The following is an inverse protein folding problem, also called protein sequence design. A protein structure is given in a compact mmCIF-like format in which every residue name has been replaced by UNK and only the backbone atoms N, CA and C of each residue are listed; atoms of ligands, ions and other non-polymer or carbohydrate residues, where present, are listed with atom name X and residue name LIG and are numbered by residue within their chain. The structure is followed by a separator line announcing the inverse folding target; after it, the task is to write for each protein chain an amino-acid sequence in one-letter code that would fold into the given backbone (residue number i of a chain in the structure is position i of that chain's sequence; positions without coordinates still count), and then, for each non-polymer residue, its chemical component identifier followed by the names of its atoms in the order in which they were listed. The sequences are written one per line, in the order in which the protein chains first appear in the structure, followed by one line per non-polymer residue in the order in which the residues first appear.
data_IF_637518488926
#
_entry.id   IF_637518488926
#
_cell.length_a   1.000
_cell.length_b   1.000
_cell.length_c   1.000
_cell.angle_alpha   90.00
_cell.angle_beta   90.00
_cell.angle_gamma   90.00
#
_symmetry.space_group_name_H-M   'P 1'
#
loop_
_entity.id
_entity.type
_entity.pdbx_description
1 polymer ?
#
# COMPACT_ATOMS: atom_id res chain seq x y z
N UNK A 1 -27.64 -0.91 -0.93
CA UNK A 1 -27.81 -0.53 -1.03
C UNK A 1 -27.55 -0.05 -0.93
N UNK A 2 -27.26 1.04 -1.44
CA UNK A 2 -26.99 2.64 -0.94
C UNK A 2 -26.58 2.86 0.18
N UNK A 3 -25.95 2.14 0.58
CA UNK A 3 -25.22 2.22 1.51
C UNK A 3 -23.97 3.55 1.13
N UNK A 4 -23.99 4.18 0.20
CA UNK A 4 -23.36 5.14 -0.06
C UNK A 4 -24.00 6.37 -0.71
N UNK A 5 -24.90 6.46 -0.21
CA UNK A 5 -25.54 7.93 -0.28
C UNK A 5 -25.29 8.76 0.06
N UNK A 6 -24.19 8.56 1.71
CA UNK A 6 -22.92 9.69 1.79
C UNK A 6 -21.69 9.41 1.59
N UNK A 7 -20.94 8.40 0.88
CA UNK A 7 -19.66 7.31 0.81
C UNK A 7 -19.29 8.36 -0.73
N UNK A 8 -18.34 8.67 -0.96
CA UNK A 8 -17.32 8.66 -2.12
C UNK A 8 -16.98 7.40 -2.09
N UNK A 9 -16.09 6.93 -3.17
CA UNK A 9 -15.51 5.68 -3.49
C UNK A 9 -13.91 6.03 -3.61
N UNK A 10 -13.18 5.64 -2.19
CA UNK A 10 -11.95 6.24 -1.96
C UNK A 10 -10.58 5.43 -2.74
N UNK A 11 -11.01 4.39 -2.37
CA UNK A 11 -10.60 3.09 -2.71
C UNK A 11 -11.16 1.70 -3.64
N UNK A 12 -10.04 1.59 -4.78
CA UNK A 12 -10.61 0.23 -5.59
C UNK A 12 -9.49 -0.96 -5.32
N UNK A 13 -10.16 -2.17 -5.40
CA UNK A 13 -9.12 -3.08 -5.48
C UNK A 13 -9.05 -3.48 -7.07
N UNK A 14 -7.75 -4.21 -7.24
CA UNK A 14 -7.47 -4.47 -8.64
C UNK A 14 -8.51 -4.86 -9.86
N UNK A 15 -9.40 -5.61 -9.00
CA UNK A 15 -10.03 -6.27 -9.45
C UNK A 15 -11.41 -5.54 -10.12
N UNK A 16 -12.05 -3.95 -9.79
CA UNK A 16 -13.04 -3.85 -9.97
C UNK A 16 -12.29 -1.89 -10.68
N UNK A 17 -11.04 -1.60 -10.69
CA UNK A 17 -10.71 -0.34 -11.16
C UNK A 17 -10.55 -0.37 -12.74
N UNK A 18 -11.24 0.99 -12.81
CA UNK A 18 -10.95 0.80 -14.66
C UNK A 18 -9.34 0.93 -15.01
N UNK A 19 -8.78 0.25 -15.68
CA UNK A 19 -7.53 0.46 -15.97
C UNK A 19 -7.18 1.44 -16.99
N UNK A 20 -8.23 2.15 -17.41
CA UNK A 20 -7.93 3.20 -18.66
C UNK A 20 -7.96 4.65 -17.96
N UNK A 21 -8.69 4.69 -16.63
CA UNK A 21 -8.95 5.51 -15.60
C UNK A 21 -7.45 6.32 -14.92
N UNK A 22 -6.42 6.46 -15.75
CA UNK A 22 -5.37 7.09 -14.80
C UNK A 22 -5.23 8.17 -14.08
N UNK A 23 -6.07 8.87 -14.53
CA UNK A 23 -6.92 10.36 -13.97
C UNK A 23 -6.68 9.73 -11.92
N UNK A 24 -7.49 9.15 -12.15
CA UNK A 24 -8.38 8.28 -10.88
C UNK A 24 -7.18 7.55 -9.95
N UNK A 25 -6.79 6.77 -11.01
CA UNK A 25 -5.94 5.54 -10.32
C UNK A 25 -4.92 5.77 -10.27
N UNK A 26 -4.00 6.91 -10.74
CA UNK A 26 -2.98 6.92 -10.99
C UNK A 26 -1.97 5.62 -12.54
N UNK A 27 -1.08 6.23 -12.91
CA UNK A 27 -0.61 4.96 -13.84
C UNK A 27 -0.16 3.90 -13.27
N UNK A 28 0.37 3.84 -12.00
CA UNK A 28 0.32 2.17 -12.00
C UNK A 28 -0.61 1.93 -11.14
N UNK A 29 -1.43 2.22 -10.95
CA UNK A 29 -2.74 1.38 -10.19
C UNK A 29 -3.55 1.63 -11.52
N UNK A 30 -3.98 2.18 -11.92
CA UNK A 30 -4.83 1.37 -13.51
C UNK A 30 -4.19 0.06 -14.24
N UNK A 31 -2.48 0.57 -14.41
CA UNK A 31 -2.19 -0.70 -14.89
C UNK A 31 -2.03 -1.99 -13.84
N UNK A 32 -1.78 -2.00 -12.76
CA UNK A 32 -2.25 -3.10 -11.93
C UNK A 32 -3.86 -3.75 -12.42
N UNK A 33 -4.34 -2.60 -12.23
CA UNK A 33 -5.89 -2.97 -11.87
C UNK A 33 -6.30 -3.57 -13.77
N UNK A 34 -5.68 -3.48 -15.05
CA UNK A 34 -6.03 -3.90 -16.23
C UNK A 34 -5.33 -4.95 -16.25
N UNK A 35 -4.01 -5.28 -15.84
CA UNK A 35 -3.20 -6.39 -15.84
C UNK A 35 -4.14 -7.62 -15.00
N UNK A 36 -4.64 -7.19 -13.75
CA UNK A 36 -5.22 -8.31 -12.83
C UNK A 36 -6.31 -8.54 -13.56
N UNK A 37 -7.32 -7.71 -14.60
CA UNK A 37 -8.38 -8.53 -15.33
C UNK A 37 -8.25 -8.72 -16.53
N UNK A 38 -7.20 -8.81 -16.95
CA UNK A 38 -6.54 -9.39 -18.38
C UNK A 38 -6.24 -10.75 -17.89
N UNK A 39 -6.14 -11.22 -16.44
CA UNK A 39 -6.10 -12.45 -16.15
C UNK A 39 -4.27 -12.22 -16.01
N UNK A 40 -3.72 -11.76 -16.13
CA UNK A 40 -2.41 -11.91 -15.52
C UNK A 40 -1.80 -11.92 -14.00
N UNK A 41 -1.06 -13.04 -13.30
CA UNK A 41 -1.18 -13.17 -11.70
C UNK A 41 0.07 -12.07 -11.34
N UNK A 42 -0.80 -11.43 -11.11
CA UNK A 42 -1.12 -10.28 -9.89
C UNK A 42 -1.45 -10.39 -8.63
N UNK A 43 -0.50 -9.98 -7.36
CA UNK A 43 -0.62 -10.09 -5.90
C UNK A 43 -1.94 -9.23 -6.04
N UNK A 44 -2.15 -10.10 -4.76
CA UNK A 44 -3.84 -8.93 -4.35
C UNK A 44 -3.37 -7.57 -4.11
N UNK A 45 -4.24 -6.57 -4.12
CA UNK A 45 -4.20 -5.35 -3.70
C UNK A 45 -5.04 -4.21 -4.30
N UNK A 46 -4.92 -3.02 -3.51
CA UNK A 46 -5.89 -2.29 -4.17
C UNK A 46 -5.38 -0.55 -4.41
N UNK A 47 -5.74 0.08 -4.63
CA UNK A 47 -5.78 1.41 -4.93
C UNK A 47 -6.42 2.75 -4.53
N UNK A 48 -5.89 3.17 -3.36
CA UNK A 48 -6.50 4.41 -3.05
C UNK A 48 -5.91 5.80 -4.19
N UNK A 49 -7.35 6.55 -4.73
CA UNK A 49 -7.25 7.25 -5.48
C UNK A 49 -6.38 8.60 -5.37
N UNK A 50 -6.46 9.30 -6.84
CA UNK A 50 -5.91 10.46 -6.31
C UNK A 50 -6.95 11.43 -6.26
N UNK A 51 -7.86 11.18 -6.09
CA UNK A 51 -8.80 12.20 -5.16
C UNK A 51 -8.45 12.08 -3.78
N UNK A 52 -8.25 10.96 -3.60
CA UNK A 52 -7.81 10.72 -1.93
C UNK A 52 -6.78 11.91 -1.45
N UNK A 53 -5.55 11.19 -2.22
CA UNK A 53 -4.66 12.04 -1.98
C UNK A 53 -4.83 13.66 -2.24
N UNK A 54 -4.99 13.97 -2.97
CA UNK A 54 -5.52 15.50 -2.84
C UNK A 54 -6.38 15.82 -1.57
N UNK A 55 -7.55 14.84 -1.61
CA UNK A 55 -7.89 15.79 -0.60
C UNK A 55 -6.86 15.93 1.05
N UNK A 56 -6.21 15.02 1.34
CA UNK A 56 -5.52 14.68 2.00
C UNK A 56 -4.29 16.17 1.94
N UNK A 57 -3.60 16.12 1.13
CA UNK A 57 -2.71 17.23 0.77
C UNK A 57 -3.75 18.50 1.03
N UNK A 58 -5.00 18.98 0.35
CA UNK A 58 -5.68 20.20 0.93
C UNK A 58 -5.49 20.81 2.19
N UNK A 59 -5.96 19.53 2.71
CA UNK A 59 -5.97 19.60 4.43
C UNK A 59 -4.80 19.91 5.91
N UNK A 60 -3.50 19.91 4.49
CA UNK A 60 -2.01 19.70 4.61
C UNK A 60 -1.62 18.26 5.84
N UNK A 61 -2.56 17.30 5.29
CA UNK A 61 -1.83 15.74 5.43
C UNK A 61 -2.92 15.71 6.97
N UNK A 62 -3.76 16.51 7.57
CA UNK A 62 -4.30 16.48 8.59
C UNK A 62 -5.93 15.86 8.63
N UNK A 63 -6.42 15.66 7.37
CA UNK A 63 -8.06 15.12 7.24
C UNK A 63 -7.58 13.63 6.52
N UNK A 64 -7.81 12.57 7.06
CA UNK A 64 -7.96 11.41 6.24
C UNK A 64 -10.04 11.18 6.78
N UNK A 65 -11.05 11.09 5.91
CA UNK A 65 -12.12 11.09 6.09
C UNK A 65 -12.34 9.70 6.64
N UNK A 66 -13.51 9.19 7.35
CA UNK A 66 -13.79 7.94 8.33
C UNK A 66 -13.96 7.24 7.52
N UNK A 67 -14.71 7.56 5.94
CA UNK A 67 -15.09 6.64 5.06
C UNK A 67 -13.90 6.14 4.10
N UNK A 68 -12.95 6.98 4.43
CA UNK A 68 -11.98 6.94 3.65
C UNK A 68 -11.11 5.63 4.50
N UNK A 69 -10.76 5.80 5.55
CA UNK A 69 -10.21 4.59 6.64
C UNK A 69 -10.77 3.39 6.79
N UNK A 70 -12.32 3.83 6.67
CA UNK A 70 -12.70 2.20 6.67
C UNK A 70 -12.94 1.60 5.27
N UNK A 71 -12.96 2.05 4.21
CA UNK A 71 -12.34 1.53 2.91
C UNK A 71 -11.21 1.14 2.80
N UNK A 72 -10.30 1.46 3.36
CA UNK A 72 -8.87 1.10 3.20
C UNK A 72 -8.52 -0.28 4.26
N UNK A 73 -8.99 -0.22 5.28
CA UNK A 73 -9.20 -0.89 6.05
C UNK A 73 -10.51 -2.28 5.90
N UNK A 74 -11.31 -1.82 4.59
CA UNK A 74 -11.99 -3.14 3.99
C UNK A 74 -11.19 -3.77 3.18
N UNK A 75 -10.57 -3.30 2.18
CA UNK A 75 -9.81 -4.01 1.03
C UNK A 75 -8.51 -4.39 1.55
N UNK A 76 -8.04 -3.77 2.87
CA UNK A 76 -6.74 -4.48 3.91
C UNK A 76 -7.59 -5.77 4.10
N UNK A 77 -8.61 -5.89 4.37
CA UNK A 77 -9.28 -7.34 4.86
C UNK A 77 -9.16 -8.26 3.83
N UNK A 78 -9.21 -7.41 2.93
CA UNK A 78 -9.75 -8.75 1.15
C UNK A 78 -8.18 -9.49 0.94
N UNK A 79 -7.63 -8.39 1.27
CA UNK A 79 -5.67 -8.76 0.99
C UNK A 79 -5.70 -9.73 1.46
N UNK A 80 -5.83 -9.63 3.21
CA UNK A 80 -5.29 -10.61 4.48
C UNK A 80 -6.56 -12.24 3.88
N UNK A 81 -7.19 -12.14 3.63
CA UNK A 81 -8.41 -12.75 3.37
C UNK A 81 -7.72 -13.71 2.21
N UNK A 82 -7.35 -13.11 1.01
CA UNK A 82 -6.82 -13.85 -0.30
C UNK A 82 -5.27 -14.30 -0.02
N UNK A 83 -4.69 -13.62 0.33
CA UNK A 83 -3.48 -14.19 0.92
C UNK A 83 -3.25 -15.39 2.11
N UNK A 84 -3.97 -15.39 2.83
CA UNK A 84 -4.24 -16.23 4.21
C UNK A 84 -3.30 -15.60 4.88
N UNK A 85 -2.55 -14.34 5.06
CA UNK A 85 -2.16 -13.36 6.22
C UNK A 85 -2.27 -12.26 6.97
N UNK A 86 -2.06 -11.93 7.75
CA UNK A 86 -2.31 -10.61 8.95
C UNK A 86 -1.66 -9.40 8.79
N UNK A 87 -1.97 -8.65 8.33
CA UNK A 87 -1.48 -7.48 8.35
C UNK A 87 -1.30 -7.08 9.80
N UNK A 88 0.22 -7.25 10.57
CA UNK A 88 0.39 -6.80 11.74
C UNK A 88 0.12 -8.31 12.81
N UNK A 89 0.10 -9.16 12.06
CA UNK A 89 0.14 -10.39 12.95
C UNK A 89 1.27 -11.30 12.99
N UNK A 90 1.67 -11.01 14.62
CA UNK A 90 3.28 -11.47 14.68
C UNK A 90 3.04 -13.09 14.72
N UNK A 91 2.74 -14.13 14.36
CA UNK A 91 2.93 -15.10 13.89
C UNK A 91 2.53 -15.63 12.54
N UNK A 92 1.99 -14.64 11.68
CA UNK A 92 1.55 -15.19 9.97
C UNK A 92 1.88 -13.56 9.47
N UNK A 93 2.88 -12.79 9.30
CA UNK A 93 2.71 -11.08 8.72
C UNK A 93 2.30 -11.44 7.29
N UNK A 94 1.63 -10.14 7.31
CA UNK A 94 1.19 -9.87 5.66
C UNK A 94 1.97 -8.55 5.75
N UNK A 95 3.33 -8.99 4.30
CA UNK A 95 4.10 -7.38 4.47
C UNK A 95 3.28 -7.15 2.68
N UNK A 96 3.34 -6.03 2.91
CA UNK A 96 2.51 -5.08 1.71
C UNK A 96 3.74 -4.33 1.31
N UNK A 97 3.20 -3.92 -0.31
CA UNK A 97 4.68 -2.61 -1.22
C UNK A 97 3.72 -1.59 -1.14
N UNK A 98 4.27 -0.51 -0.89
CA UNK A 98 3.15 0.90 -1.04
C UNK A 98 4.08 1.46 -1.88
N UNK A 99 3.30 1.61 -3.01
CA UNK A 99 3.77 2.63 -4.78
C UNK A 99 3.37 4.01 -4.35
N UNK A 100 3.44 5.16 -4.46
CA UNK A 100 2.57 6.65 -5.08
C UNK A 100 3.17 6.42 -6.76
N UNK A 101 2.08 6.98 -7.08
CA UNK A 101 1.46 6.61 -8.55
C UNK A 101 1.06 7.91 -8.95
N UNK A 102 1.15 8.72 -10.28
CA UNK A 102 0.31 9.63 -10.49
C UNK A 102 -0.26 9.50 -11.76
N UNK A 103 -1.17 10.23 -12.54
CA UNK A 103 -1.32 9.41 -14.18
C UNK A 103 -0.46 9.85 -15.42
N UNK A 104 1.03 10.43 -15.14
CA UNK A 104 1.92 10.53 -15.93
C UNK A 104 3.38 9.83 -14.65
N UNK A 105 3.85 8.85 -15.55
CA UNK A 105 5.30 8.66 -14.56
C UNK A 105 5.88 9.58 -14.90
N UNK A 106 7.12 10.64 -13.62
CA UNK A 106 7.97 11.48 -13.50
C UNK A 106 8.93 11.10 -13.03
N UNK A 107 10.42 11.73 -13.66
CA UNK A 107 11.56 11.71 -12.65
C UNK A 107 11.15 12.18 -11.41
N UNK A 108 11.62 11.96 -10.27
CA UNK A 108 11.55 12.35 -8.63
C UNK A 108 10.13 11.98 -7.96
N UNK A 109 9.80 11.26 -8.82
CA UNK A 109 8.41 10.51 -7.94
C UNK A 109 8.82 9.52 -6.88
N UNK A 110 7.92 9.48 -5.88
CA UNK A 110 7.99 9.17 -4.90
C UNK A 110 8.49 7.60 -4.74
N UNK A 111 9.51 7.02 -4.21
CA UNK A 111 10.10 5.47 -4.36
C UNK A 111 9.13 4.70 -3.79
N UNK A 112 8.87 3.24 -4.39
CA UNK A 112 8.20 2.23 -3.47
C UNK A 112 9.02 1.72 -2.12
N UNK A 113 7.62 1.89 -1.09
CA UNK A 113 8.29 1.13 0.10
C UNK A 113 8.10 -0.13 0.18
N UNK A 114 8.97 -0.96 0.72
CA UNK A 114 8.83 -2.29 0.60
C UNK A 114 8.77 -2.66 2.10
N UNK A 115 7.91 -4.22 2.15
CA UNK A 115 7.95 -4.37 3.25
C UNK A 115 7.31 -3.84 4.73
N UNK A 116 6.08 -3.29 4.17
CA UNK A 116 5.44 -2.55 5.04
C UNK A 116 4.83 -3.24 5.57
N UNK A 117 4.65 -3.02 6.95
CA UNK A 117 3.93 -4.26 8.27
C UNK A 117 5.01 -5.40 8.84
N UNK A 118 6.26 -4.68 8.49
CA UNK A 118 7.32 -5.43 9.33
C UNK A 118 7.57 -4.32 10.84
N UNK A 119 7.50 -4.92 11.84
CA UNK A 119 7.94 -4.34 13.28
C UNK A 119 8.79 -5.44 14.06
N UNK A 120 8.98 -4.84 15.17
CA UNK A 120 9.71 -6.22 16.39
C UNK A 120 8.93 -7.47 16.23
N UNK A 121 8.06 -6.89 16.41
CA UNK A 121 6.88 -8.77 16.74
C UNK A 121 6.82 -9.00 15.37
N UNK A 122 6.61 -8.37 14.23
CA UNK A 122 6.29 -9.24 12.66
C UNK A 122 7.36 -10.10 12.55
N UNK A 123 8.98 -9.20 12.71
CA UNK A 123 10.15 -9.72 12.08
C UNK A 123 9.73 -11.03 12.85
N UNK A 124 10.05 -11.32 14.13
CA UNK A 124 9.92 -12.51 14.29
C UNK A 124 9.22 -13.60 13.81
N UNK A 125 8.09 -13.10 13.49
CA UNK A 125 7.44 -14.13 12.47
C UNK A 125 7.46 -14.61 11.01
N UNK A 126 7.95 -13.47 10.33
CA UNK A 126 9.16 -13.93 9.53
C UNK A 126 10.16 -14.27 9.41
N UNK A 127 10.98 -14.97 10.54
CA UNK A 127 11.62 -15.20 10.65
C UNK A 127 11.40 -16.64 10.81
N UNK A 128 10.61 -16.88 11.74
CA UNK A 128 9.99 -18.51 11.96
C UNK A 128 9.66 -18.88 10.70
N UNK A 129 8.70 -18.19 9.87
CA UNK A 129 8.64 -19.03 8.98
C UNK A 129 9.40 -18.92 7.70
N UNK A 130 9.97 -18.33 6.80
CA UNK A 130 11.64 -18.38 5.93
C UNK A 130 12.35 -18.95 7.17
N UNK A 131 12.73 -19.11 8.23
CA UNK A 131 14.05 -19.81 8.69
C UNK A 131 15.43 -18.86 8.51
N UNK A 132 15.30 -17.57 8.45
CA UNK A 132 16.45 -16.78 7.55
C UNK A 132 16.18 -15.48 8.39
N UNK A 133 16.84 -15.93 9.47
CA UNK A 133 17.57 -14.44 10.12
C UNK A 133 18.05 -13.41 9.73
N UNK A 134 18.94 -13.68 8.77
CA UNK A 134 19.46 -12.74 7.80
C UNK A 134 18.74 -12.10 6.76
N UNK A 135 17.82 -13.06 6.38
CA UNK A 135 16.99 -11.90 5.53
C UNK A 135 15.71 -11.46 6.12
N UNK A 136 15.47 -11.72 6.90
CA UNK A 136 14.39 -10.93 8.14
C UNK A 136 15.21 -9.70 8.59
N UNK A 137 16.14 -9.88 8.84
CA UNK A 137 17.06 -7.88 9.53
C UNK A 137 17.02 -7.44 8.41
N UNK A 138 17.72 -8.23 7.46
CA UNK A 138 17.75 -7.25 6.38
C UNK A 138 17.12 -6.28 5.55
N UNK A 139 15.26 -6.97 5.39
CA UNK A 139 14.31 -6.63 4.91
C UNK A 139 13.74 -5.48 5.81
N UNK A 140 13.83 -5.97 7.51
CA UNK A 140 13.75 -4.83 8.58
C UNK A 140 14.44 -3.44 8.08
N UNK A 141 15.73 -3.49 8.13
CA UNK A 141 16.64 -2.42 7.83
C UNK A 141 15.74 -1.65 6.91
N UNK A 142 16.04 -2.30 5.37
CA UNK A 142 15.46 -1.81 4.09
C UNK A 142 14.30 -1.03 4.65
N UNK A 143 12.98 -1.83 4.89
CA UNK A 143 12.05 -1.03 5.44
C UNK A 143 12.36 0.10 6.25
N UNK A 144 12.58 0.54 7.52
CA UNK A 144 12.88 1.45 8.12
C UNK A 144 13.67 2.61 7.55
N UNK A 145 14.83 2.44 6.25
CA UNK A 145 15.42 2.98 5.57
C UNK A 145 14.49 3.99 4.65
N UNK A 146 13.68 3.08 3.82
CA UNK A 146 12.80 3.38 2.99
C UNK A 146 11.70 4.44 3.71
N UNK A 147 11.09 3.68 4.84
CA UNK A 147 9.80 4.52 5.08
C UNK A 147 10.69 5.73 5.48
N UNK A 148 11.54 6.07 6.36
CA UNK A 148 12.48 6.81 7.04
C UNK A 148 12.78 8.37 6.08
N UNK A 149 13.04 7.41 4.39
CA UNK A 149 13.65 8.63 3.85
C UNK A 149 12.17 8.92 3.05
N UNK A 150 11.14 8.00 2.71
CA UNK A 150 10.31 8.27 1.55
C UNK A 150 9.49 9.03 2.25
N UNK A 151 8.75 8.50 3.49
CA UNK A 151 7.50 8.87 4.30
C UNK A 151 7.87 10.01 5.20
N UNK A 152 8.56 10.32 6.24
CA UNK A 152 8.84 10.81 6.98
C UNK A 152 10.09 11.85 6.98
N UNK A 153 10.65 12.01 5.29
CA UNK A 153 11.71 13.02 5.23
C UNK A 153 13.05 12.78 5.78
N UNK A 154 13.29 11.75 5.83
CA UNK A 154 14.61 11.69 6.82
C UNK A 154 15.83 11.62 5.59
N UNK A 155 16.92 12.38 5.72
CA UNK A 155 18.17 12.51 4.77
C UNK A 155 18.66 11.11 4.80
N UNK A 156 19.42 10.90 3.83
CA UNK A 156 20.07 10.18 2.79
C UNK A 156 21.05 9.65 4.08
N UNK A 157 21.78 11.16 4.71
CA UNK A 157 22.93 10.43 5.30
C UNK A 157 22.87 9.93 6.96
N UNK A 158 21.37 10.32 7.40
CA UNK A 158 21.08 9.73 8.74
C UNK A 158 21.38 8.05 8.39
N UNK A 159 21.65 7.43 7.40
CA UNK A 159 21.33 6.13 7.33
C UNK A 159 22.57 5.21 6.84
N UNK A 160 23.45 6.23 6.94
CA UNK A 160 25.26 6.06 6.42
C UNK A 160 26.03 5.47 7.81
#
# INVERSE_FOLDING_TARGET
MNANADGKKWVYAFTEGDGKNKQLLGGKGANLCEMTQIGLNVPPGFVITTEACLHYLASDGQDVPDDMMRQVREHMAQVEQATGKGFGDPNNPLLVSVRSGSAMSMPGMMDTILNLGLNAETLQGEIRQTQDARFGYDAYRRFIQLFGKVAMGVPDEAFD
#
